data_IF_578130559094
#
_entry.id   IF_578130559094
#
_cell.length_a   1.000
_cell.length_b   1.000
_cell.length_c   1.000
_cell.angle_alpha   90.00
_cell.angle_beta   90.00
_cell.angle_gamma   90.00
#
_symmetry.space_group_name_H-M   'P 1'
#
loop_
_entity.id
_entity.type
_entity.pdbx_description
1 polymer ?
#
# COMPACT_ATOMS: atom_id res chain seq x y z
N UNK A 1 -9.03 -39.27 26.37
CA UNK A 1 -10.13 -38.69 26.88
C UNK A 1 -11.57 -39.45 26.28
N UNK A 2 -11.86 -40.28 27.39
CA UNK A 2 -12.73 -41.32 27.36
C UNK A 2 -14.06 -40.57 26.53
N UNK A 3 -14.64 -41.17 25.27
CA UNK A 3 -16.05 -40.47 25.06
C UNK A 3 -16.81 -40.32 25.70
N UNK A 4 -18.08 -39.03 26.45
CA UNK A 4 -19.15 -39.05 26.41
C UNK A 4 -20.86 -39.94 27.17
N UNK A 5 -20.34 -40.95 26.41
CA UNK A 5 -20.85 -42.28 25.94
C UNK A 5 -20.55 -43.51 26.73
N UNK A 6 -18.88 -43.32 27.29
CA UNK A 6 -18.04 -44.39 28.14
C UNK A 6 -18.80 -44.18 29.76
N UNK A 7 -18.75 -42.53 30.07
CA UNK A 7 -18.99 -42.21 31.46
C UNK A 7 -20.26 -42.14 31.94
N UNK A 8 -21.75 -42.49 31.31
CA UNK A 8 -23.06 -42.75 31.15
C UNK A 8 -23.18 -43.95 32.01
N UNK A 9 -22.38 -44.82 31.34
CA UNK A 9 -22.58 -46.33 32.03
C UNK A 9 -21.74 -46.62 33.35
N UNK A 10 -21.06 -45.71 34.11
CA UNK A 10 -20.65 -45.80 35.43
C UNK A 10 -21.30 -45.63 36.32
N UNK A 11 -22.10 -44.35 35.90
CA UNK A 11 -23.31 -44.25 36.64
C UNK A 11 -24.49 -44.92 36.94
N UNK A 12 -24.47 -45.44 38.29
CA UNK A 12 -26.09 -46.01 38.30
C UNK A 12 -27.05 -46.79 37.37
N UNK A 13 -27.08 -48.19 36.76
CA UNK A 13 -27.62 -48.35 35.76
C UNK A 13 -29.04 -48.23 35.89
N UNK A 14 -29.95 -47.45 36.43
CA UNK A 14 -31.07 -47.67 36.68
C UNK A 14 -31.39 -46.49 36.63
N UNK A 15 -30.78 -45.29 36.21
CA UNK A 15 -31.11 -43.51 35.53
C UNK A 15 -30.88 -43.37 34.24
N UNK A 16 -32.13 -42.93 33.79
CA UNK A 16 -32.24 -42.73 32.11
C UNK A 16 -31.47 -40.65 32.06
N UNK A 17 -31.69 -40.24 32.80
CA UNK A 17 -31.41 -38.65 32.47
C UNK A 17 -30.68 -38.27 33.85
N UNK A 18 -29.35 -37.73 33.26
CA UNK A 18 -28.65 -36.83 34.59
C UNK A 18 -28.49 -35.11 33.83
N UNK A 19 -28.59 -34.54 35.47
CA UNK A 19 -28.16 -33.42 34.92
C UNK A 19 -26.94 -32.92 34.45
N UNK A 20 -26.17 -32.06 33.81
CA UNK A 20 -24.94 -31.73 33.40
C UNK A 20 -24.09 -31.46 34.66
N UNK A 21 -24.44 -30.53 35.74
CA UNK A 21 -23.61 -30.39 36.66
C UNK A 21 -23.57 -31.92 37.55
N UNK A 22 -24.36 -33.09 37.69
CA UNK A 22 -24.00 -33.93 38.17
C UNK A 22 -23.09 -35.01 37.31
N UNK A 23 -23.21 -34.77 35.98
CA UNK A 23 -21.95 -35.65 35.02
C UNK A 23 -20.44 -34.79 35.55
N UNK A 24 -20.65 -33.46 35.37
CA UNK A 24 -19.56 -32.73 35.44
C UNK A 24 -18.85 -32.93 36.97
N UNK A 25 -19.46 -33.30 37.91
CA UNK A 25 -18.94 -33.53 39.17
C UNK A 25 -18.61 -34.70 38.97
N UNK A 26 -18.81 -36.17 38.54
CA UNK A 26 -18.61 -37.23 38.49
C UNK A 26 -17.31 -37.41 37.58
N UNK A 27 -17.17 -36.32 36.56
CA UNK A 27 -16.58 -36.79 35.58
C UNK A 27 -15.19 -36.21 36.61
N UNK A 28 -15.15 -34.91 37.56
CA UNK A 28 -14.04 -34.49 38.18
C UNK A 28 -13.60 -35.67 39.26
N UNK A 29 -14.42 -35.84 40.42
CA UNK A 29 -14.08 -37.27 40.83
C UNK A 29 -13.61 -38.76 40.48
N UNK A 30 -13.43 -39.23 39.22
CA UNK A 30 -13.53 -39.81 38.44
C UNK A 30 -11.84 -39.58 37.66
N UNK A 31 -11.29 -38.14 37.40
CA UNK A 31 -10.29 -38.03 36.82
C UNK A 31 -8.88 -37.53 38.32
N UNK A 32 -9.84 -37.09 39.21
CA UNK A 32 -8.87 -37.83 40.62
C UNK A 32 -8.48 -38.78 41.59
N UNK A 33 -9.49 -39.99 40.36
CA UNK A 33 -9.30 -40.86 40.95
C UNK A 33 -7.96 -41.95 39.99
N UNK A 34 -8.11 -40.91 38.93
CA UNK A 34 -7.25 -41.75 37.86
C UNK A 34 -5.76 -41.14 37.90
N UNK A 35 -5.80 -39.80 38.88
CA UNK A 35 -4.05 -39.10 38.60
C UNK A 35 -3.72 -40.02 40.34
N UNK A 36 -4.15 -40.54 41.05
CA UNK A 36 -3.55 -41.44 42.31
C UNK A 36 -3.44 -43.32 42.20
N UNK A 37 -3.70 -43.36 40.90
CA UNK A 37 -3.10 -44.83 40.40
C UNK A 37 -2.23 -44.91 39.31
N UNK A 38 -0.90 -44.38 39.34
CA UNK A 38 -0.33 -44.38 37.74
C UNK A 38 0.14 -45.99 37.68
N UNK A 39 0.11 -46.48 36.02
CA UNK A 39 1.32 -47.10 35.24
C UNK A 39 0.94 -47.15 34.06
N UNK A 40 2.02 -47.27 33.29
CA UNK A 40 2.53 -46.73 32.10
C UNK A 40 1.64 -48.11 31.22
N UNK A 41 1.92 -47.09 30.12
CA UNK A 41 1.43 -47.59 28.62
C UNK A 41 1.50 -46.91 27.27
N UNK A 42 2.57 -47.09 27.12
CA UNK A 42 3.18 -46.89 25.18
C UNK A 42 2.04 -47.27 24.09
N UNK A 43 1.81 -46.14 23.20
CA UNK A 43 1.41 -46.43 22.02
C UNK A 43 1.85 -44.96 21.02
N UNK A 44 2.83 -45.05 20.32
CA UNK A 44 2.94 -44.47 18.91
C UNK A 44 1.70 -44.87 18.00
N UNK A 45 1.67 -43.92 17.44
CA UNK A 45 0.86 -43.96 15.69
C UNK A 45 1.15 -42.77 15.47
N UNK A 46 2.13 -42.63 13.97
CA UNK A 46 2.68 -41.48 13.28
C UNK A 46 1.36 -41.25 12.55
N UNK A 47 1.48 -39.87 12.47
CA UNK A 47 0.81 -38.96 11.19
C UNK A 47 1.43 -37.56 10.97
N UNK A 48 2.20 -37.91 10.08
CA UNK A 48 2.74 -36.71 9.47
C UNK A 48 2.33 -35.60 9.98
N UNK A 49 3.14 -34.26 10.38
CA UNK A 49 3.33 -33.10 10.83
C UNK A 49 3.82 -32.31 9.60
N UNK A 50 3.04 -31.73 9.04
CA UNK A 50 2.82 -30.13 8.47
C UNK A 50 1.18 -29.43 8.78
N UNK A 51 1.41 -29.15 9.68
CA UNK A 51 1.06 -27.68 10.63
C UNK A 51 1.62 -26.92 11.76
N UNK A 52 1.99 -25.61 11.06
CA UNK A 52 2.36 -24.90 12.10
C UNK A 52 3.52 -25.06 12.85
N UNK A 53 4.78 -24.47 12.13
CA UNK A 53 6.06 -23.60 13.51
C UNK A 53 5.60 -22.67 14.47
N UNK A 54 4.96 -23.44 15.06
CA UNK A 54 4.48 -22.75 16.40
C UNK A 54 6.44 -22.13 17.23
N UNK A 55 6.67 -21.04 15.90
CA UNK A 55 7.47 -20.31 17.05
C UNK A 55 7.05 -19.93 17.42
N UNK A 56 6.91 -19.73 18.87
CA UNK A 56 6.64 -18.71 20.05
C UNK A 56 7.73 -17.57 20.28
N UNK A 57 6.81 -16.49 19.32
CA UNK A 57 7.19 -15.46 19.87
C UNK A 57 5.77 -14.83 19.87
N UNK A 58 5.66 -14.24 21.24
CA UNK A 58 4.99 -13.53 21.85
C UNK A 58 4.58 -12.18 20.73
N UNK A 59 3.77 -12.61 19.82
CA UNK A 59 3.43 -11.82 18.83
C UNK A 59 2.89 -10.09 19.34
N UNK A 60 3.74 -9.75 19.57
CA UNK A 60 3.28 -8.34 20.94
C UNK A 60 1.69 -8.30 20.70
N UNK A 61 0.72 -8.66 22.09
CA UNK A 61 -0.37 -8.77 22.19
C UNK A 61 -0.73 -7.23 22.25
N UNK A 62 0.07 -6.36 21.99
CA UNK A 62 0.15 -4.88 22.08
C UNK A 62 -0.51 -4.73 20.50
N UNK A 63 0.40 -5.15 19.48
CA UNK A 63 0.04 -5.31 18.11
C UNK A 63 -1.13 -5.90 17.46
N UNK A 64 -1.39 -6.97 17.98
CA UNK A 64 -2.72 -7.87 18.05
C UNK A 64 -4.00 -6.63 18.48
N UNK A 65 -4.01 -6.15 19.73
CA UNK A 65 -4.32 -5.61 19.79
C UNK A 65 -4.94 -4.24 18.93
N UNK A 66 -3.91 -3.52 19.07
CA UNK A 66 -3.88 -2.48 17.97
C UNK A 66 -4.43 -2.68 17.02
N UNK A 67 -4.06 -4.34 16.27
CA UNK A 67 -4.30 -4.29 14.87
C UNK A 67 -6.32 -5.09 14.93
N UNK A 68 -6.68 -5.25 16.01
CA UNK A 68 -8.48 -5.49 16.27
C UNK A 68 -8.86 -4.41 16.36
N UNK A 69 -8.25 -3.17 16.99
CA UNK A 69 -8.81 -2.03 16.99
C UNK A 69 -9.04 -1.01 15.80
N UNK A 70 -7.56 -1.50 14.80
CA UNK A 70 -7.45 -0.58 13.45
C UNK A 70 -8.51 -1.37 12.48
N UNK A 71 -8.70 -2.96 12.52
CA UNK A 71 -9.97 -3.52 11.71
C UNK A 71 -11.48 -3.22 12.17
N UNK A 72 -11.52 -3.04 13.39
CA UNK A 72 -13.05 -2.70 14.29
C UNK A 72 -13.10 -1.14 13.50
N UNK A 73 -12.30 -0.02 13.16
CA UNK A 73 -12.11 1.16 13.00
C UNK A 73 -12.59 1.49 11.16
N UNK A 74 -12.42 -0.13 10.76
CA UNK A 74 -12.44 -0.29 8.97
C UNK A 74 -13.86 -0.91 9.17
N UNK A 75 -14.72 -1.00 10.42
CA UNK A 75 -15.73 -2.31 10.01
C UNK A 75 -15.41 -3.41 9.45
N UNK A 76 -14.21 -4.10 9.79
CA UNK A 76 -13.60 -5.29 8.82
C UNK A 76 -13.72 -6.09 9.71
N UNK A 77 -14.00 -7.62 9.54
CA UNK A 77 -13.55 -9.08 10.38
C UNK A 77 -12.70 -9.10 11.42
N UNK A 78 -12.75 -8.82 12.79
CA UNK A 78 -10.98 -9.55 13.65
C UNK A 78 -10.56 -10.33 13.43
N UNK A 79 -11.18 -11.36 12.86
CA UNK A 79 -10.06 -12.26 11.96
C UNK A 79 -10.74 -13.14 11.13
N UNK A 80 -10.80 -14.22 10.42
CA UNK A 80 -11.25 -15.12 9.83
C UNK A 80 -10.76 -16.38 9.50
N UNK A 81 -11.77 -17.38 9.31
CA UNK A 81 -11.60 -19.09 9.59
C UNK A 81 -10.05 -18.78 8.74
N UNK A 82 -9.50 -19.78 9.63
CA UNK A 82 -8.24 -20.19 9.12
C UNK A 82 -7.32 -19.04 9.33
N UNK A 83 -7.24 -17.95 9.38
CA UNK A 83 -6.27 -17.00 9.99
C UNK A 83 -5.61 -17.00 10.62
N UNK A 84 -4.52 -17.27 10.98
CA UNK A 84 -3.55 -16.91 11.67
C UNK A 84 -2.92 -15.42 12.54
N UNK A 85 -2.56 -14.87 13.23
CA UNK A 85 -2.29 -13.38 14.27
C UNK A 85 -1.80 -13.23 12.66
N UNK A 86 -0.67 -13.59 12.11
CA UNK A 86 0.27 -12.96 11.03
C UNK A 86 -0.62 -12.56 10.05
N UNK A 87 -1.33 -13.09 9.45
CA UNK A 87 -2.35 -13.46 8.01
C UNK A 87 -3.69 -12.12 8.69
N UNK A 88 -3.63 -12.12 9.86
CA UNK A 88 -4.61 -10.74 10.43
C UNK A 88 -3.75 -9.46 9.92
N UNK A 89 -2.61 -9.09 10.67
CA UNK A 89 -1.53 -8.24 10.33
C UNK A 89 -1.23 -7.85 9.00
N UNK A 90 -1.04 -8.67 8.29
CA UNK A 90 -0.79 -8.75 6.71
C UNK A 90 -1.87 -8.19 6.27
N UNK A 91 -3.24 -8.60 6.24
CA UNK A 91 -4.51 -8.01 5.53
C UNK A 91 -4.71 -6.80 6.18
N UNK A 92 -4.60 -6.45 7.39
CA UNK A 92 -4.61 -4.84 7.92
C UNK A 92 -3.41 -4.17 7.28
N UNK A 93 -2.48 -4.49 6.63
CA UNK A 93 -1.27 -3.89 6.23
C UNK A 93 -1.92 -3.68 4.97
N UNK A 94 -2.41 -4.22 4.05
CA UNK A 94 -2.97 -4.25 2.75
C UNK A 94 -4.33 -3.39 2.91
N UNK A 95 -5.29 -3.28 3.59
CA UNK A 95 -6.17 -2.34 3.95
C UNK A 95 -5.59 -0.74 4.44
N UNK A 96 -4.86 -0.99 5.12
CA UNK A 96 -4.13 0.42 5.06
C UNK A 96 -3.35 0.93 3.91
N UNK A 97 -2.68 0.44 3.24
CA UNK A 97 -2.28 0.47 2.04
C UNK A 97 -3.52 1.08 1.00
N UNK A 98 -4.03 0.26 0.59
CA UNK A 98 -5.12 0.32 -0.31
C UNK A 98 -6.17 1.80 0.25
N UNK A 99 -6.34 1.74 1.53
CA UNK A 99 -7.07 3.42 1.92
C UNK A 99 -5.72 4.38 1.78
N UNK A 100 -4.51 3.90 2.13
CA UNK A 100 -3.41 5.28 1.58
C UNK A 100 -3.53 5.95 -0.02
N UNK A 101 -4.10 4.77 -0.96
CA UNK A 101 -3.70 4.77 -2.23
C UNK A 101 -4.92 5.30 -2.72
N UNK A 102 -5.83 4.86 -2.53
CA UNK A 102 -7.06 5.89 -2.80
C UNK A 102 -7.42 7.28 -2.10
N UNK A 103 -7.15 7.22 -1.43
CA UNK A 103 -6.61 8.51 -0.59
C UNK A 103 -5.83 9.39 -1.37
N UNK A 104 -4.61 8.72 -1.81
CA UNK A 104 -3.81 9.96 -2.61
C UNK A 104 -4.33 10.46 -3.67
N UNK A 105 -4.96 9.31 -4.69
CA UNK A 105 -5.55 9.43 -5.69
C UNK A 105 -6.58 10.14 -6.05
N UNK A 106 -7.53 10.20 -4.54
CA UNK A 106 -8.80 11.73 -4.15
C UNK A 106 -8.25 12.77 -3.85
N UNK A 107 -6.80 12.72 -3.45
CA UNK A 107 -6.21 13.99 -3.27
C UNK A 107 -5.84 14.39 -4.49
N UNK A 108 -5.15 13.61 -5.31
CA UNK A 108 -4.35 14.07 -6.67
C UNK A 108 -5.96 14.62 -7.59
N UNK A 109 -6.84 13.92 -7.69
CA UNK A 109 -7.75 14.54 -8.30
C UNK A 109 -8.88 15.74 -8.37
N UNK A 110 -8.35 15.75 -6.99
CA UNK A 110 -9.22 17.23 -5.81
C UNK A 110 -8.31 18.64 -6.50
N UNK A 111 -6.79 18.21 -6.81
CA UNK A 111 -5.87 19.32 -6.91
C UNK A 111 -5.83 19.51 -8.27
N UNK A 112 -6.10 18.71 -9.32
CA UNK A 112 -6.39 18.50 -10.65
C UNK A 112 -7.90 19.29 -11.00
N UNK A 113 -8.72 19.06 -10.44
CA UNK A 113 -9.62 20.00 -10.61
C UNK A 113 -10.12 21.45 -10.91
N UNK A 114 -9.19 22.02 -10.61
CA UNK A 114 -9.57 23.28 -10.30
C UNK A 114 -8.92 24.09 -11.92
N UNK A 115 -7.45 23.62 -12.39
CA UNK A 115 -6.89 23.47 -13.10
C UNK A 115 -7.29 23.01 -14.41
N UNK A 116 -8.31 21.85 -14.74
CA UNK A 116 -9.29 21.48 -15.60
C UNK A 116 -9.83 22.49 -16.03
N UNK A 117 -10.68 23.10 -14.93
CA UNK A 117 -11.44 24.17 -15.38
C UNK A 117 -11.46 25.63 -15.61
N UNK A 118 -9.88 25.88 -15.11
CA UNK A 118 -9.06 26.89 -15.88
C UNK A 118 -8.99 26.99 -17.52
N UNK A 119 -8.61 25.64 -17.45
CA UNK A 119 -8.03 24.90 -18.79
C UNK A 119 -9.29 24.82 -19.84
N UNK A 120 -10.19 24.56 -19.04
CA UNK A 120 -11.55 24.63 -19.91
C UNK A 120 -12.00 25.76 -20.26
N UNK A 121 -11.20 26.65 -19.66
CA UNK A 121 -12.40 28.63 -19.51
C UNK A 121 -11.23 29.12 -20.69
N UNK A 122 -9.63 28.83 -20.48
CA UNK A 122 -8.83 29.34 -21.67
C UNK A 122 -8.92 28.82 -22.82
N UNK A 123 -9.58 27.57 -23.03
CA UNK A 123 -10.12 26.85 -24.37
C UNK A 123 -11.05 26.99 -24.63
N UNK A 124 -11.88 28.11 -24.66
CA UNK A 124 -13.09 28.11 -25.34
C UNK A 124 -13.51 28.02 -26.40
N UNK A 125 -12.90 28.72 -26.98
CA UNK A 125 -12.57 28.26 -29.19
C UNK A 125 -12.01 27.19 -29.18
N UNK A 126 -12.80 25.90 -29.51
CA UNK A 126 -12.34 24.82 -29.84
C UNK A 126 -11.90 24.43 -31.04
N UNK A 127 -11.02 25.73 -31.64
CA UNK A 127 -10.01 25.70 -32.53
C UNK A 127 -8.54 25.58 -32.06
N UNK A 128 -8.22 25.27 -30.66
CA UNK A 128 -6.95 24.81 -30.20
C UNK A 128 -6.85 24.28 -29.16
N UNK A 129 -6.70 22.96 -28.82
CA UNK A 129 -6.50 22.07 -27.43
C UNK A 129 -5.07 21.78 -27.56
N UNK A 130 -3.71 22.44 -28.25
CA UNK A 130 -2.22 22.58 -28.17
C UNK A 130 -1.51 22.40 -27.20
N UNK A 131 -0.92 21.89 -26.45
CA UNK A 131 -0.32 22.43 -25.87
C UNK A 131 0.88 23.02 -26.05
N UNK A 132 1.72 23.86 -25.11
CA UNK A 132 2.85 24.38 -25.79
C UNK A 132 3.88 23.81 -25.45
N UNK A 133 4.66 23.75 -26.62
CA UNK A 133 5.63 23.57 -27.36
C UNK A 133 6.91 24.17 -26.99
N UNK A 134 7.55 24.11 -26.10
CA UNK A 134 9.01 24.46 -25.81
C UNK A 134 10.35 24.92 -27.20
N UNK A 135 10.68 25.83 -27.48
CA UNK A 135 11.02 25.86 -28.97
C UNK A 135 13.00 25.65 -28.36
N UNK A 136 12.89 24.63 -27.84
CA UNK A 136 14.06 23.79 -27.76
C UNK A 136 14.64 23.03 -28.82
N UNK A 137 15.76 23.26 -29.35
CA UNK A 137 16.36 22.56 -30.16
C UNK A 137 17.65 21.36 -29.73
N UNK A 138 17.30 20.91 -28.64
CA UNK A 138 17.95 19.85 -28.23
C UNK A 138 17.86 18.07 -28.22
N UNK A 139 18.52 17.74 -28.88
CA UNK A 139 18.48 16.06 -29.32
C UNK A 139 18.72 15.12 -28.01
N UNK A 140 18.56 13.70 -27.73
CA UNK A 140 19.05 13.11 -26.77
C UNK A 140 20.62 13.38 -26.99
N UNK A 141 20.66 12.99 -28.18
CA UNK A 141 22.48 13.24 -28.59
C UNK A 141 23.23 14.36 -27.92
N UNK A 142 22.71 15.35 -27.88
CA UNK A 142 23.18 16.78 -27.33
C UNK A 142 23.16 16.80 -25.77
N UNK A 143 22.21 15.97 -25.23
CA UNK A 143 22.35 15.26 -23.78
C UNK A 143 23.32 14.78 -23.46
N UNK A 144 23.47 13.48 -24.46
CA UNK A 144 24.25 12.42 -23.97
C UNK A 144 25.64 13.00 -24.33
N UNK A 145 26.10 13.52 -25.21
CA UNK A 145 27.12 15.00 -24.97
C UNK A 145 27.71 15.51 -24.09
N UNK A 146 26.37 16.37 -23.05
CA UNK A 146 26.74 17.42 -22.20
C UNK A 146 27.31 16.27 -20.42
N UNK A 147 26.43 14.98 -20.66
CA UNK A 147 26.18 13.83 -19.61
C UNK A 147 27.84 13.73 -19.96
N UNK A 148 28.60 13.34 -20.99
CA UNK A 148 29.94 12.82 -20.72
C UNK A 148 30.83 14.12 -19.95
N UNK A 149 30.69 15.47 -20.39
CA UNK A 149 31.47 16.31 -19.61
C UNK A 149 31.13 16.79 -18.44
N UNK A 150 30.45 15.80 -17.67
CA UNK A 150 30.03 15.51 -16.37
C UNK A 150 31.09 15.43 -15.13
N UNK A 151 32.53 15.25 -15.52
CA UNK A 151 33.52 14.86 -14.73
C UNK A 151 34.40 15.13 -13.92
N UNK A 152 33.78 16.80 -13.81
CA UNK A 152 34.84 17.93 -13.08
C UNK A 152 33.83 18.65 -11.71
N UNK A 153 32.75 17.97 -11.49
CA UNK A 153 32.50 18.70 -10.43
C UNK A 153 31.94 20.13 -10.40
N UNK A 154 31.67 20.33 -11.67
CA UNK A 154 31.38 21.68 -11.93
C UNK A 154 29.59 21.83 -11.68
N UNK A 155 29.19 22.31 -10.58
CA UNK A 155 27.72 22.55 -10.31
C UNK A 155 26.96 23.50 -11.38
N UNK A 156 27.78 24.37 -12.51
CA UNK A 156 27.19 24.67 -13.37
C UNK A 156 26.56 24.12 -14.64
N UNK A 157 27.53 22.94 -14.74
CA UNK A 157 27.30 22.34 -15.75
C UNK A 157 26.38 21.02 -15.59
N UNK A 158 26.34 20.82 -14.08
CA UNK A 158 25.24 20.05 -13.82
C UNK A 158 24.02 20.47 -13.58
N UNK A 159 23.69 21.71 -13.51
CA UNK A 159 22.38 22.66 -13.36
C UNK A 159 22.06 22.53 -14.65
N UNK A 160 22.57 23.01 -15.37
CA UNK A 160 22.86 23.32 -17.23
C UNK A 160 22.51 21.83 -17.40
N UNK A 161 22.88 20.97 -17.86
CA UNK A 161 22.78 19.43 -17.93
C UNK A 161 20.82 19.19 -17.28
N UNK A 162 20.61 19.08 -15.90
CA UNK A 162 19.29 19.45 -15.33
C UNK A 162 18.46 20.09 -15.87
N UNK A 163 18.61 21.45 -16.08
CA UNK A 163 17.67 22.02 -16.50
C UNK A 163 17.15 21.77 -18.46
N UNK A 164 18.33 21.22 -18.87
CA UNK A 164 18.15 20.87 -20.64
C UNK A 164 17.29 19.66 -20.18
N UNK A 165 17.68 19.02 -19.41
CA UNK A 165 17.30 17.11 -19.43
C UNK A 165 15.29 17.34 -19.15
N UNK A 166 15.11 18.12 -18.17
CA UNK A 166 13.67 18.12 -18.05
C UNK A 166 13.12 19.31 -19.04
N UNK A 167 13.66 20.16 -19.23
CA UNK A 167 12.99 20.66 -20.42
C UNK A 167 12.79 19.82 -21.88
N UNK A 168 13.92 19.66 -22.32
CA UNK A 168 13.45 17.94 -23.09
C UNK A 168 12.17 17.21 -23.22
N UNK A 169 12.68 16.71 -21.88
CA UNK A 169 11.12 16.17 -21.07
C UNK A 169 9.99 16.89 -21.61
N UNK A 170 9.94 17.81 -20.99
CA UNK A 170 8.46 18.50 -20.92
C UNK A 170 8.13 18.79 -22.67
N UNK A 171 9.03 19.41 -23.65
CA UNK A 171 9.49 19.16 -25.17
C UNK A 171 8.54 18.12 -25.74
N UNK A 172 8.74 16.93 -25.46
CA UNK A 172 8.92 15.47 -25.92
C UNK A 172 7.45 14.99 -25.17
N UNK A 173 6.87 15.87 -24.10
CA UNK A 173 5.67 15.53 -23.76
C UNK A 173 4.72 16.31 -24.66
N UNK A 174 4.72 17.14 -24.83
CA UNK A 174 4.63 18.27 -25.43
C UNK A 174 3.88 17.80 -26.75
N UNK A 175 4.82 17.67 -27.38
CA UNK A 175 4.64 16.84 -28.92
C UNK A 175 4.30 15.45 -28.99
N UNK A 176 3.93 14.63 -28.42
CA UNK A 176 3.06 13.58 -27.69
C UNK A 176 1.98 13.75 -27.71
N UNK A 177 1.30 14.74 -27.20
CA UNK A 177 0.39 15.57 -26.47
C UNK A 177 -0.54 15.91 -27.90
N UNK A 178 0.49 16.76 -28.19
CA UNK A 178 0.15 17.40 -30.17
C UNK A 178 0.06 16.40 -31.09
N UNK A 179 0.28 15.48 -30.96
CA UNK A 179 0.56 14.51 -32.18
C UNK A 179 -0.89 13.88 -32.39
N UNK A 180 -1.42 13.55 -31.09
CA UNK A 180 -2.87 12.85 -30.94
C UNK A 180 -4.07 13.29 -32.32
N UNK A 181 -4.46 12.47 -32.10
CA UNK A 181 -5.61 13.31 -33.00
C UNK A 181 -6.97 14.02 -32.26
N UNK A 182 -7.32 15.35 -32.82
CA UNK A 182 -8.03 15.90 -32.51
C UNK A 182 -9.49 15.79 -31.97
N UNK A 183 -9.93 14.46 -32.14
CA UNK A 183 -10.76 13.81 -31.22
C UNK A 183 -10.23 13.47 -30.07
N UNK A 184 -9.40 12.44 -29.80
CA UNK A 184 -8.75 12.00 -28.70
C UNK A 184 -8.04 13.68 -27.89
N UNK A 185 -7.73 14.29 -28.30
CA UNK A 185 -7.38 15.62 -27.74
C UNK A 185 -8.83 16.06 -26.71
N UNK A 186 -10.23 16.24 -27.73
CA UNK A 186 -11.21 16.83 -27.03
C UNK A 186 -11.59 16.14 -25.95
N UNK A 187 -11.62 15.10 -26.05
CA UNK A 187 -11.86 13.72 -24.84
C UNK A 187 -11.94 14.54 -23.21
N UNK A 188 -12.57 13.81 -22.33
CA UNK A 188 -11.84 14.08 -21.45
C UNK A 188 -10.92 13.99 -20.55
N UNK A 189 -10.34 13.02 -21.02
CA UNK A 189 -9.45 12.20 -20.83
C UNK A 189 -7.70 12.67 -21.35
N UNK A 190 -8.04 13.64 -22.55
CA UNK A 190 -7.37 14.11 -23.48
C UNK A 190 -7.00 15.35 -22.81
N UNK A 191 -8.21 16.16 -22.49
CA UNK A 191 -8.18 17.52 -21.61
C UNK A 191 -7.31 17.75 -20.49
N UNK A 192 -7.96 16.59 -19.29
CA UNK A 192 -7.13 16.59 -18.33
C UNK A 192 -5.42 15.95 -18.47
N UNK A 193 -4.95 15.18 -19.72
CA UNK A 193 -3.86 15.09 -20.19
C UNK A 193 -2.89 16.67 -20.27
N UNK A 194 -3.58 17.29 -20.95
CA UNK A 194 -2.90 18.41 -21.16
C UNK A 194 -2.77 19.18 -19.79
N UNK A 195 -4.01 19.46 -19.55
CA UNK A 195 -3.98 20.20 -18.07
C UNK A 195 -3.05 19.77 -17.42
N UNK A 196 -2.51 18.29 -16.58
CA UNK A 196 -1.18 17.73 -16.13
C UNK A 196 -0.12 18.10 -16.76
N UNK A 197 -0.21 18.77 -18.04
CA UNK A 197 1.47 18.89 -18.72
C UNK A 197 1.55 20.49 -18.09
N UNK A 198 0.38 21.14 -18.52
CA UNK A 198 0.85 22.76 -18.30
C UNK A 198 0.59 22.56 -16.44
N UNK A 199 0.10 22.03 -16.09
CA UNK A 199 0.25 21.88 -14.77
C UNK A 199 1.81 21.53 -14.05
N UNK A 200 2.37 20.68 -14.62
CA UNK A 200 3.97 19.82 -14.20
C UNK A 200 4.14 21.34 -14.64
N UNK A 201 4.23 21.50 -15.87
CA UNK A 201 5.45 22.99 -15.75
C UNK A 201 5.33 24.12 -15.45
N UNK A 202 4.13 24.73 -14.71
CA UNK A 202 4.92 25.62 -13.61
C UNK A 202 4.93 25.28 -12.41
N UNK A 203 4.81 24.12 -12.13
CA UNK A 203 5.61 23.87 -10.75
C UNK A 203 6.86 23.45 -11.03
N UNK A 204 7.32 23.09 -12.04
CA UNK A 204 8.83 22.61 -12.59
C UNK A 204 9.55 24.90 -12.47
N UNK A 205 8.24 25.74 -12.82
CA UNK A 205 8.92 26.73 -12.86
C UNK A 205 9.79 27.69 -12.32
N UNK A 206 9.79 26.95 -10.71
CA UNK A 206 10.84 27.40 -8.90
C UNK A 206 11.82 26.55 -9.53
N UNK A 207 12.03 25.25 -10.21
CA UNK A 207 12.99 24.89 -10.43
C UNK A 207 14.04 25.08 -11.34
N UNK A 208 13.14 25.67 -12.42
CA UNK A 208 14.01 25.97 -13.98
C UNK A 208 14.53 27.58 -13.33
N UNK A 209 14.69 28.63 -11.96
CA UNK A 209 14.82 29.20 -11.65
C UNK A 209 15.97 29.03 -10.98
N UNK A 210 16.18 28.21 -10.12
CA UNK A 210 17.07 27.65 -9.06
C UNK A 210 18.28 27.23 -10.23
N UNK A 211 17.92 26.07 -10.51
CA UNK A 211 18.89 25.82 -11.86
C UNK A 211 19.84 26.72 -12.67
N UNK A 212 18.78 27.79 -13.28
CA UNK A 212 19.23 28.75 -13.60
C UNK A 212 20.45 29.68 -13.03
N UNK A 213 20.09 30.13 -11.42
CA UNK A 213 21.22 30.56 -10.51
C UNK A 213 21.90 29.72 -9.89
N UNK A 214 22.35 28.23 -10.49
CA UNK A 214 23.12 27.14 -9.26
C UNK A 214 22.66 27.55 -8.18
N UNK A 215 21.42 27.79 -7.30
CA UNK A 215 21.25 27.82 -6.10
C UNK A 215 20.54 26.99 -5.58
N UNK A 216 20.66 25.95 -5.87
CA UNK A 216 20.12 24.26 -5.03
C UNK A 216 20.97 23.86 -4.18
N UNK A 217 21.74 24.71 -3.47
CA UNK A 217 23.06 24.68 -2.59
C UNK A 217 22.43 25.63 -1.41
N UNK A 218 21.88 26.53 -1.70
CA UNK A 218 21.42 27.64 -0.73
C UNK A 218 19.89 26.64 -0.07
N UNK A 219 18.87 26.32 -0.94
CA UNK A 219 17.63 25.77 -0.27
C UNK A 219 17.83 24.37 0.61
N UNK A 220 19.08 23.06 0.20
CA UNK A 220 19.19 22.19 1.44
C UNK A 220 19.81 22.64 2.27
N UNK A 221 20.51 23.84 2.22
CA UNK A 221 21.27 23.99 3.39
C UNK A 221 20.65 24.71 4.42
N UNK A 222 19.24 25.16 4.33
CA UNK A 222 18.91 25.85 5.42
C UNK A 222 17.41 24.89 5.73
N UNK A 223 17.07 23.60 5.08
CA UNK A 223 16.38 22.71 5.44
C UNK A 223 16.81 21.44 6.29
N UNK A 224 17.98 21.82 7.08
CA UNK A 224 18.47 20.85 8.12
C UNK A 224 19.09 21.93 9.25
#
# INVERSE_FOLDING_TARGET
MPSESAICNYIEPSKKFFRRGEVTAKSAELKQDEEESGSSADRKDDATNDCCEEENVDFDLSKIAETVDRLRERNEPVRMFGESNADVIKRLSRLENEDTETKCSEDFERNQKPYLKDFSRENKSEENVDVYEDDIDMTMSDLMEMSKKLEKGNVQLDCELVHNFFSFIMKKWAIELNSRTDEVKRTANGKRAASTHSQTREYLQPLFRQLKFYNIWSTLLFAF
#
